data_IF_659038512756
#
_entry.id   IF_659038512756
#
_cell.length_a   1.000
_cell.length_b   1.000
_cell.length_c   1.000
_cell.angle_alpha   90.00
_cell.angle_beta   90.00
_cell.angle_gamma   90.00
#
_symmetry.space_group_name_H-M   'P 1'
#
loop_
_entity.id
_entity.type
_entity.pdbx_description
1 polymer ?
#
# COMPACT_ATOMS: atom_id res chain seq x y z
N UNK A 1 30.40 -60.63 -53.63
CA UNK A 1 31.99 -60.72 -53.50
C UNK A 1 32.28 -59.77 -52.24
N UNK A 2 32.85 -60.67 -51.06
CA UNK A 2 33.45 -60.10 -50.07
C UNK A 2 32.24 -59.28 -49.15
N UNK A 3 32.21 -59.91 -47.54
CA UNK A 3 31.76 -59.39 -47.18
C UNK A 3 32.93 -59.02 -45.77
N UNK A 4 32.82 -57.53 -45.37
CA UNK A 4 33.42 -57.33 -44.31
C UNK A 4 32.77 -57.17 -43.03
N UNK A 5 32.55 -57.82 -42.00
CA UNK A 5 31.95 -57.27 -40.20
C UNK A 5 32.93 -56.92 -40.03
N UNK A 6 32.13 -55.69 -38.97
CA UNK A 6 33.08 -54.82 -38.07
C UNK A 6 32.54 -54.73 -36.86
N UNK A 7 33.37 -55.22 -35.90
CA UNK A 7 32.59 -55.29 -34.44
C UNK A 7 32.39 -54.39 -33.62
N UNK A 8 31.54 -54.06 -33.13
CA UNK A 8 31.24 -52.81 -32.20
C UNK A 8 31.35 -53.08 -30.87
N UNK A 9 32.27 -52.74 -30.32
CA UNK A 9 32.46 -52.92 -29.18
C UNK A 9 31.76 -52.00 -27.82
N UNK A 10 31.24 -52.49 -26.89
CA UNK A 10 30.27 -51.83 -26.23
C UNK A 10 30.91 -51.07 -25.17
N UNK A 11 31.01 -49.73 -25.15
CA UNK A 11 31.32 -49.09 -23.95
C UNK A 11 30.28 -48.69 -22.94
N UNK A 12 30.18 -49.32 -22.13
CA UNK A 12 28.99 -48.77 -21.33
C UNK A 12 29.60 -47.39 -20.50
N UNK A 13 28.87 -46.16 -21.00
CA UNK A 13 28.85 -44.85 -20.22
C UNK A 13 27.79 -45.17 -18.78
N UNK A 14 28.32 -44.76 -17.87
CA UNK A 14 27.89 -44.27 -16.59
C UNK A 14 26.90 -42.86 -16.77
N UNK A 15 25.89 -42.88 -17.47
CA UNK A 15 25.28 -40.95 -16.84
C UNK A 15 25.03 -41.09 -15.01
N UNK A 16 25.96 -40.21 -14.68
CA UNK A 16 26.20 -39.63 -13.23
C UNK A 16 24.89 -38.98 -13.61
N UNK A 17 23.64 -38.99 -12.81
CA UNK A 17 22.43 -37.92 -13.10
C UNK A 17 22.69 -36.83 -11.86
N UNK A 18 23.78 -36.18 -11.95
CA UNK A 18 23.33 -34.68 -11.26
C UNK A 18 21.62 -33.74 -11.43
N UNK A 19 21.08 -34.18 -10.32
CA UNK A 19 19.95 -33.39 -10.13
C UNK A 19 20.49 -31.60 -9.75
N UNK A 20 20.15 -31.29 -10.73
CA UNK A 20 20.00 -29.75 -10.53
C UNK A 20 18.84 -29.32 -9.45
N UNK A 21 18.53 -29.21 -8.55
CA UNK A 21 17.22 -28.36 -7.74
C UNK A 21 17.79 -26.62 -8.19
N UNK A 22 16.78 -27.18 -9.41
CA UNK A 22 16.47 -25.96 -9.97
C UNK A 22 15.49 -24.90 -8.55
N UNK A 23 16.33 -24.34 -7.97
CA UNK A 23 15.64 -22.99 -6.83
C UNK A 23 14.95 -21.96 -7.78
N UNK A 24 13.45 -22.09 -7.88
CA UNK A 24 12.58 -20.96 -8.47
C UNK A 24 13.51 -19.62 -8.20
N UNK A 25 14.29 -19.22 -9.17
CA UNK A 25 14.98 -17.95 -9.09
C UNK A 25 13.32 -17.06 -9.15
N UNK A 26 13.02 -16.46 -8.32
CA UNK A 26 12.42 -15.17 -8.35
C UNK A 26 12.81 -14.12 -8.98
N UNK A 27 12.39 -13.94 -9.97
CA UNK A 27 12.50 -12.91 -11.05
C UNK A 27 12.20 -11.27 -10.10
N UNK A 28 12.79 -11.57 -9.00
CA UNK A 28 12.97 -9.91 -8.76
C UNK A 28 13.57 -9.11 -10.20
N UNK A 29 12.03 -8.08 -10.77
CA UNK A 29 12.28 -7.73 -11.55
C UNK A 29 12.82 -5.86 -10.21
N UNK A 30 14.53 -5.94 -10.82
CA UNK A 30 14.89 -5.16 -9.53
C UNK A 30 14.25 -3.77 -9.72
N UNK A 31 14.02 -2.96 -9.88
CA UNK A 31 13.47 -1.58 -10.55
C UNK A 31 14.80 -0.81 -10.44
N UNK A 32 15.26 -0.75 -11.43
CA UNK A 32 16.79 -0.58 -11.61
C UNK A 32 16.38 1.19 -11.16
N UNK A 33 17.41 1.49 -9.69
CA UNK A 33 17.79 2.87 -9.29
C UNK A 33 16.66 3.94 -9.49
N UNK A 34 15.83 3.22 -8.01
CA UNK A 34 15.07 5.00 -7.73
C UNK A 34 15.92 6.16 -6.76
N UNK A 35 15.68 6.80 -7.72
CA UNK A 35 16.49 8.23 -7.36
C UNK A 35 15.61 8.82 -6.13
N UNK A 36 16.88 9.17 -5.34
CA UNK A 36 16.04 10.45 -4.44
C UNK A 36 15.63 11.37 -5.00
N UNK A 37 14.55 12.44 -4.84
CA UNK A 37 14.70 14.24 -5.62
C UNK A 37 13.65 13.72 -6.63
N UNK A 38 13.45 12.50 -7.51
CA UNK A 38 13.08 11.88 -8.60
C UNK A 38 11.82 11.08 -8.76
N UNK A 39 12.25 9.89 -8.01
CA UNK A 39 11.22 9.06 -8.06
C UNK A 39 10.63 9.05 -6.38
N UNK A 40 11.06 9.52 -5.79
CA UNK A 40 10.69 9.15 -4.20
C UNK A 40 11.64 10.71 -3.47
N UNK A 41 10.90 10.67 -2.21
CA UNK A 41 11.47 11.92 -1.29
C UNK A 41 11.84 11.38 -0.66
N UNK A 42 13.19 11.63 0.59
CA UNK A 42 12.97 11.41 1.80
C UNK A 42 12.66 12.46 2.95
N UNK A 43 11.81 12.09 3.71
CA UNK A 43 11.22 13.67 4.50
C UNK A 43 12.11 14.02 5.67
N UNK A 44 12.17 15.09 5.73
CA UNK A 44 13.17 15.88 6.50
C UNK A 44 13.27 15.21 8.05
N UNK A 45 11.92 14.81 8.46
CA UNK A 45 11.98 14.15 9.97
C UNK A 45 11.08 12.98 10.08
N UNK A 46 11.48 11.86 10.31
CA UNK A 46 10.81 11.09 10.70
C UNK A 46 9.23 10.78 11.21
N UNK A 47 8.49 10.63 10.48
CA UNK A 47 6.90 10.61 11.09
C UNK A 47 6.83 9.30 11.11
N UNK A 48 5.77 9.20 12.51
CA UNK A 48 4.95 8.42 13.31
C UNK A 48 4.53 7.20 12.19
N UNK A 49 5.30 5.74 12.69
CA UNK A 49 4.35 4.68 12.05
C UNK A 49 3.27 4.12 13.25
N UNK A 50 2.63 3.02 12.29
CA UNK A 50 1.23 2.76 13.85
C UNK A 50 1.77 0.98 13.38
N UNK A 51 2.84 0.37 12.46
CA UNK A 51 2.68 -0.65 12.16
C UNK A 51 3.55 -1.36 13.40
N UNK A 52 3.17 -2.66 13.48
CA UNK A 52 3.74 -3.69 14.85
C UNK A 52 5.08 -3.54 14.36
N UNK A 53 5.73 -3.89 15.71
CA UNK A 53 7.06 -4.21 15.95
C UNK A 53 7.74 -5.14 15.14
N UNK A 54 8.78 -4.31 14.28
CA UNK A 54 9.40 -5.11 13.17
C UNK A 54 8.81 -5.01 12.17
N UNK A 55 7.62 -4.65 11.77
CA UNK A 55 7.07 -4.57 10.42
C UNK A 55 7.67 -2.88 9.81
N UNK A 56 7.68 -2.90 8.54
CA UNK A 56 7.28 -1.82 7.93
C UNK A 56 6.08 -1.50 7.20
N UNK A 57 5.89 0.20 7.88
CA UNK A 57 4.65 0.37 6.95
C UNK A 57 4.65 1.15 6.13
N UNK A 58 3.46 0.84 5.19
CA UNK A 58 3.32 1.23 3.97
C UNK A 58 2.12 2.12 4.33
N UNK A 59 1.41 3.67 4.03
CA UNK A 59 0.18 4.03 4.44
C UNK A 59 0.01 5.02 2.99
N UNK A 60 -1.19 4.46 2.95
CA UNK A 60 -2.12 5.50 1.62
C UNK A 60 -2.65 6.35 1.84
N UNK A 61 -2.02 7.61 1.72
CA UNK A 61 -2.63 9.03 1.39
C UNK A 61 -3.92 9.21 0.64
N UNK A 62 -5.02 9.43 0.56
CA UNK A 62 -6.33 9.31 -0.32
C UNK A 62 -7.46 9.92 0.24
N UNK A 63 -7.89 10.49 -1.05
CA UNK A 63 -9.37 10.99 -0.41
C UNK A 63 -10.70 10.55 -1.36
N UNK A 64 -11.64 10.37 -1.05
CA UNK A 64 -12.97 9.02 -1.22
C UNK A 64 -13.25 10.48 -2.92
N UNK A 65 -13.36 11.72 -2.65
CA UNK A 65 -14.03 12.79 -3.77
C UNK A 65 -12.74 12.83 -4.95
N UNK A 66 -11.79 12.41 -4.67
CA UNK A 66 -10.37 12.34 -5.66
C UNK A 66 -9.95 11.41 -6.88
N UNK A 67 -10.85 11.87 -7.94
CA UNK A 67 -11.33 10.74 -9.43
C UNK A 67 -9.80 9.74 -9.86
N UNK A 68 -8.04 10.41 -8.96
CA UNK A 68 -7.18 9.39 -9.12
C UNK A 68 -6.99 8.43 -7.95
N UNK A 69 -7.25 8.57 -6.75
CA UNK A 69 -7.12 7.84 -5.92
C UNK A 69 -8.43 6.72 -6.34
N UNK A 70 -9.41 7.08 -7.21
CA UNK A 70 -10.92 6.24 -6.92
C UNK A 70 -9.67 5.20 -8.46
N UNK A 71 -9.50 5.66 -9.18
CA UNK A 71 -8.61 5.06 -10.39
C UNK A 71 -7.16 4.11 -10.11
N UNK A 72 -7.02 4.61 -8.64
CA UNK A 72 -5.43 3.60 -8.20
C UNK A 72 -5.96 2.90 -6.87
N UNK A 73 -7.11 2.44 -6.34
CA UNK A 73 -7.59 2.14 -5.20
C UNK A 73 -7.63 0.54 -5.70
N UNK A 74 -8.05 -0.10 -6.92
CA UNK A 74 -8.37 -1.52 -7.41
C UNK A 74 -6.50 -1.69 -7.86
N UNK A 75 -5.67 -0.99 -7.78
CA UNK A 75 -4.32 -1.71 -8.02
C UNK A 75 -3.49 -1.81 -7.01
N UNK A 76 -3.72 -0.41 -6.06
CA UNK A 76 -3.33 -0.77 -4.71
C UNK A 76 -4.11 -1.93 -3.66
N UNK A 77 -5.16 -2.39 -3.96
CA UNK A 77 -5.48 -3.37 -3.21
C UNK A 77 -4.79 -4.67 -3.52
N UNK A 78 -5.01 -4.56 -4.83
CA UNK A 78 -4.31 -5.91 -5.82
C UNK A 78 -2.57 -6.17 -5.12
N UNK A 79 -2.07 -5.06 -4.97
CA UNK A 79 -0.60 -4.77 -4.53
C UNK A 79 -0.92 -5.27 -3.40
N UNK A 80 -0.95 -4.53 -2.44
CA UNK A 80 -1.97 -4.98 -0.96
C UNK A 80 -1.52 -6.70 -0.38
N UNK A 81 -2.79 -7.25 -1.22
CA UNK A 81 -2.96 -8.69 -0.84
C UNK A 81 -1.70 -9.68 -1.15
N UNK A 82 -0.49 -8.95 -1.86
CA UNK A 82 0.51 -9.53 -2.34
C UNK A 82 1.89 -9.46 -1.32
N UNK A 83 1.57 -8.18 -0.55
CA UNK A 83 3.02 -8.05 0.75
C UNK A 83 2.93 -9.23 1.47
N UNK A 84 4.10 -9.15 2.05
CA UNK A 84 4.79 -10.48 2.46
C UNK A 84 4.49 -9.59 4.08
N UNK A 85 4.41 -10.51 5.04
CA UNK A 85 3.88 -10.77 6.19
C UNK A 85 4.61 -8.87 7.41
N UNK A 86 6.19 -8.98 6.69
CA UNK A 86 6.80 -8.30 7.23
C UNK A 86 6.20 -6.42 6.76
N UNK A 87 5.38 -6.39 6.29
CA UNK A 87 4.47 -5.06 5.45
C UNK A 87 3.18 -5.18 6.09
N UNK A 88 3.05 -4.41 6.82
CA UNK A 88 1.54 -3.32 6.80
C UNK A 88 1.22 -2.51 6.24
N UNK A 89 0.48 -2.88 5.55
CA UNK A 89 -0.28 -1.81 4.48
C UNK A 89 -1.58 -1.34 5.08
N UNK A 90 -1.74 0.25 5.01
CA UNK A 90 -2.71 0.95 5.82
C UNK A 90 -3.13 1.98 5.07
N UNK A 91 -4.69 2.44 5.58
CA UNK A 91 -5.09 3.71 4.49
C UNK A 91 -5.02 4.74 5.54
N UNK A 92 -4.72 5.72 4.85
CA UNK A 92 -5.10 7.56 6.09
C UNK A 92 -5.71 8.44 5.10
N UNK A 93 -6.95 9.08 5.10
CA UNK A 93 -7.66 9.37 4.63
C UNK A 93 -6.95 11.03 4.78
N UNK A 94 -6.94 11.91 3.91
CA UNK A 94 -6.41 13.26 4.12
C UNK A 94 -7.19 14.24 4.37
N UNK A 95 -7.14 15.37 5.22
CA UNK A 95 -8.27 16.70 4.97
C UNK A 95 -7.30 17.82 4.50
N UNK A 96 -7.05 18.41 3.09
CA UNK A 96 -6.53 19.74 3.05
C UNK A 96 -6.90 21.16 3.33
N UNK A 97 -8.63 20.83 2.96
CA UNK A 97 -9.34 21.78 3.31
C UNK A 97 -10.66 21.49 4.87
N UNK A 98 -11.39 22.32 5.28
CA UNK A 98 -12.52 21.56 6.31
C UNK A 98 -13.37 21.26 5.38
N UNK A 99 -13.79 21.13 3.81
CA UNK A 99 -15.05 20.20 3.26
C UNK A 99 -14.32 18.96 2.55
N UNK A 100 -12.62 18.46 3.40
CA UNK A 100 -12.52 17.21 3.27
C UNK A 100 -13.23 16.36 4.72
N UNK A 101 -13.27 17.28 5.45
CA UNK A 101 -13.39 16.30 7.00
C UNK A 101 -14.28 15.45 7.00
N UNK A 102 -15.37 15.75 6.14
CA UNK A 102 -16.80 14.74 6.22
C UNK A 102 -16.25 13.43 5.80
N UNK A 103 -15.61 13.74 4.46
CA UNK A 103 -15.36 12.05 4.15
C UNK A 103 -14.17 11.46 5.00
N UNK A 104 -13.21 12.10 5.19
CA UNK A 104 -12.26 11.78 6.42
C UNK A 104 -12.95 11.06 7.15
N UNK A 105 -13.50 11.66 8.26
CA UNK A 105 -14.79 11.26 9.38
C UNK A 105 -15.68 9.74 9.15
N UNK A 106 -15.96 9.86 7.64
CA UNK A 106 -16.51 8.53 7.13
C UNK A 106 -15.49 7.53 7.40
N UNK A 107 -14.51 7.85 6.96
CA UNK A 107 -13.44 6.63 7.30
C UNK A 107 -13.26 5.98 8.07
N UNK A 108 -12.94 7.09 8.84
CA UNK A 108 -12.91 6.43 10.42
C UNK A 108 -13.70 6.02 11.07
N UNK A 109 -15.32 6.21 10.65
CA UNK A 109 -16.40 5.25 11.04
C UNK A 109 -16.13 4.19 10.67
N UNK A 110 -16.07 3.97 9.60
CA UNK A 110 -15.74 2.60 8.53
C UNK A 110 -15.24 1.73 9.44
N UNK A 111 -13.82 2.01 9.40
CA UNK A 111 -13.08 1.64 10.39
C UNK A 111 -13.34 0.95 12.05
N UNK A 112 -13.83 1.81 12.50
CA UNK A 112 -14.62 1.65 13.85
C UNK A 112 -15.08 0.68 14.18
N UNK A 113 -16.09 0.59 12.88
CA UNK A 113 -17.38 -0.43 12.61
C UNK A 113 -16.74 -1.97 12.16
N UNK A 114 -15.39 -2.15 11.87
CA UNK A 114 -14.40 -2.92 10.96
C UNK A 114 -15.27 -3.61 10.10
N UNK A 115 -15.92 -2.17 8.99
CA UNK A 115 -16.32 -2.16 7.49
C UNK A 115 -15.66 -1.77 6.23
N UNK A 116 -14.23 -1.11 6.68
CA UNK A 116 -13.59 -0.69 5.55
C UNK A 116 -13.71 -1.81 4.21
N UNK A 117 -13.01 -3.08 4.98
CA UNK A 117 -12.84 -3.74 3.34
C UNK A 117 -14.01 -4.24 2.95
N UNK A 118 -15.33 -3.63 3.53
CA UNK A 118 -17.22 -4.04 2.79
C UNK A 118 -16.94 -2.64 1.98
N UNK A 119 -16.90 -1.79 2.49
CA UNK A 119 -17.46 -0.48 1.88
C UNK A 119 -16.65 0.40 1.18
N UNK A 120 -15.34 0.63 1.55
CA UNK A 120 -14.69 1.24 0.82
C UNK A 120 -14.61 1.84 -0.51
N UNK A 121 -14.70 0.74 -1.54
CA UNK A 121 -15.04 0.44 -2.86
C UNK A 121 -16.65 1.02 -2.96
N UNK A 122 -17.78 0.65 -1.87
CA UNK A 122 -19.33 1.46 -2.68
C UNK A 122 -18.64 2.89 -2.75
N UNK A 123 -18.24 3.20 -1.25
CA UNK A 123 -18.31 4.54 -1.12
C UNK A 123 -17.66 5.55 -2.31
N UNK A 124 -16.17 4.82 -3.16
CA UNK A 124 -15.78 5.37 -4.51
C UNK A 124 -16.74 5.22 -5.43
N UNK A 125 -17.58 4.35 -5.63
CA UNK A 125 -18.88 3.44 -6.67
C UNK A 125 -19.42 4.60 -6.63
N UNK A 126 -20.29 4.92 -5.04
CA UNK A 126 -21.14 6.02 -4.94
C UNK A 126 -20.80 7.20 -5.36
N UNK A 127 -19.73 7.59 -4.95
CA UNK A 127 -19.29 9.18 -5.26
C UNK A 127 -19.27 9.37 -6.96
N UNK A 128 -18.22 8.15 -7.56
CA UNK A 128 -17.42 8.45 -9.44
C UNK A 128 -18.30 7.99 -10.44
N UNK A 129 -19.24 6.77 -9.89
CA UNK A 129 -20.07 5.80 -10.76
C UNK A 129 -21.59 6.54 -10.53
N UNK A 130 -21.87 6.41 -8.93
CA UNK A 130 -23.39 6.87 -8.93
C UNK A 130 -23.60 7.84 -8.86
N UNK A 131 -22.65 9.49 -9.04
CA UNK A 131 -22.68 10.39 -8.74
C UNK A 131 -23.27 11.35 -7.42
N UNK A 132 -23.26 10.40 -6.38
CA UNK A 132 -23.99 10.86 -4.89
C UNK A 132 -22.93 11.53 -4.28
N UNK A 133 -23.88 12.52 -3.83
CA UNK A 133 -23.32 13.98 -3.11
C UNK A 133 -22.95 13.12 -1.66
N UNK A 134 -21.54 13.10 -1.21
CA UNK A 134 -21.35 12.20 0.19
C UNK A 134 -20.48 13.99 0.50
N UNK A 135 -21.07 14.68 0.73
CA UNK A 135 -20.03 15.77 1.20
C UNK A 135 -20.37 16.29 2.64
N UNK A 136 -21.38 16.21 2.87
CA UNK A 136 -22.54 16.39 4.39
C UNK A 136 -22.48 15.37 5.38
N UNK A 137 -22.06 15.14 6.49
CA UNK A 137 -22.53 14.42 7.81
C UNK A 137 -23.77 13.78 7.54
N UNK A 138 -24.75 14.04 6.95
CA UNK A 138 -26.29 13.93 6.89
C UNK A 138 -26.50 13.32 5.56
N UNK A 139 -25.38 13.61 4.30
CA UNK A 139 -25.58 12.73 3.40
C UNK A 139 -24.86 11.10 3.38
N UNK A 140 -24.09 11.40 3.92
CA UNK A 140 -22.97 10.10 4.40
C UNK A 140 -23.53 9.19 5.43
N UNK A 141 -24.52 9.57 5.94
CA UNK A 141 -25.15 8.86 7.30
C UNK A 141 -26.89 8.61 6.22
N UNK A 142 -27.25 8.93 5.20
CA UNK A 142 -28.68 8.54 4.69
C UNK A 142 -27.82 7.37 3.68
N UNK A 143 -26.52 7.73 3.22
CA UNK A 143 -25.62 6.78 2.42
C UNK A 143 -25.03 5.46 3.31
N UNK A 144 -24.85 5.46 4.45
CA UNK A 144 -24.41 4.48 5.12
C UNK A 144 -25.88 3.60 5.76
N UNK A 145 -27.13 4.26 6.24
CA UNK A 145 -28.26 3.79 6.53
C UNK A 145 -28.56 2.78 5.28
N UNK A 146 -28.49 3.17 4.14
CA UNK A 146 -28.60 1.99 2.98
C UNK A 146 -27.83 1.03 2.69
N UNK A 147 -26.56 1.22 3.52
CA UNK A 147 -25.60 0.15 3.43
C UNK A 147 -25.45 -0.77 4.97
N UNK A 148 -26.64 -0.51 5.49
CA UNK A 148 -26.81 -1.25 6.48
C UNK A 148 -26.17 -0.95 8.15
N UNK A 149 -26.10 0.08 7.92
CA UNK A 149 -25.15 0.99 9.59
C UNK A 149 -26.15 2.28 9.60
N UNK A 150 -27.36 2.38 10.79
CA UNK A 150 -28.32 2.65 11.07
C UNK A 150 -27.95 4.27 11.01
N UNK A 151 -28.67 5.50 10.64
CA UNK A 151 -28.43 6.60 10.75
C UNK A 151 -27.39 7.25 12.09
N UNK A 152 -28.64 6.98 12.96
CA UNK A 152 -28.79 7.26 14.17
C UNK A 152 -26.91 6.82 14.90
N UNK A 153 -26.45 5.94 14.23
CA UNK A 153 -25.33 4.91 14.80
C UNK A 153 -24.11 5.76 14.07
N UNK A 154 -24.59 5.72 12.66
CA UNK A 154 -23.73 6.32 12.18
C UNK A 154 -23.22 8.16 12.74
N UNK A 155 -24.15 8.98 12.82
CA UNK A 155 -23.69 9.99 13.37
C UNK A 155 -23.08 10.07 15.31
N UNK A 156 -23.81 9.48 15.51
CA UNK A 156 -23.29 9.01 16.99
C UNK A 156 -21.39 8.84 16.84
N UNK A 157 -20.75 7.91 15.96
CA UNK A 157 -19.59 7.39 15.88
C UNK A 157 -19.24 8.80 15.17
N UNK A 158 -19.99 9.49 14.22
CA UNK A 158 -18.58 10.51 12.95
C UNK A 158 -18.85 11.70 14.34
N UNK A 159 -19.48 11.84 15.42
CA UNK A 159 -19.31 12.71 16.41
C UNK A 159 -18.75 12.48 17.40
N UNK A 160 -17.77 11.15 17.90
CA UNK A 160 -17.51 10.59 19.00
C UNK A 160 -15.96 11.46 18.69
N UNK A 161 -15.47 11.32 20.36
CA UNK A 161 -13.73 11.93 20.52
C UNK A 161 -12.95 11.10 19.84
N UNK A 162 -13.38 9.86 19.29
CA UNK A 162 -12.50 8.74 18.88
C UNK A 162 -12.23 8.81 17.50
N UNK A 163 -13.50 9.29 16.81
CA UNK A 163 -13.25 9.40 15.02
C UNK A 163 -12.77 10.71 15.06
N UNK A 164 -13.15 12.02 16.30
CA UNK A 164 -12.14 13.50 16.30
C UNK A 164 -10.91 13.17 16.13
N UNK A 165 -10.58 12.32 16.49
CA UNK A 165 -8.77 12.04 17.31
C UNK A 165 -8.43 11.23 16.07
N UNK A 166 -8.66 10.19 15.54
CA UNK A 166 -8.00 9.50 14.37
C UNK A 166 -7.91 10.56 12.68
N UNK A 167 -9.40 11.05 12.52
CA UNK A 167 -8.83 12.90 12.13
C UNK A 167 -7.82 13.76 12.06
N UNK A 168 -7.89 14.05 13.13
CA UNK A 168 -6.52 14.80 13.60
C UNK A 168 -5.18 14.31 13.42
N UNK A 169 -5.32 12.51 13.98
CA UNK A 169 -3.77 12.21 13.29
C UNK A 169 -3.70 11.78 12.31
N UNK A 170 -4.39 11.58 11.40
CA UNK A 170 -4.50 11.66 10.08
C UNK A 170 -4.03 12.93 9.29
N UNK A 171 -4.76 13.77 9.49
CA UNK A 171 -4.59 15.55 9.26
C UNK A 171 -2.48 15.42 9.68
N UNK A 172 -1.91 15.39 10.40
CA UNK A 172 -0.96 15.74 11.21
C UNK A 172 0.42 14.68 10.69
N UNK A 173 -0.19 13.77 10.12
CA UNK A 173 0.43 12.50 9.55
C UNK A 173 0.84 12.81 7.94
N UNK A 174 -0.41 13.62 7.85
CA UNK A 174 -0.40 14.12 6.24
C UNK A 174 0.82 15.21 6.32
N UNK A 175 0.83 16.16 6.90
CA UNK A 175 1.66 17.73 7.53
C UNK A 175 3.01 16.52 7.68
N UNK A 176 3.00 15.60 8.57
CA UNK A 176 4.57 14.96 8.87
C UNK A 176 5.04 14.30 7.90
N UNK A 177 4.23 14.07 6.67
CA UNK A 177 4.94 13.57 4.82
C UNK A 177 4.69 14.96 4.13
N UNK A 178 4.68 15.65 4.26
CA UNK A 178 4.42 17.11 3.87
C UNK A 178 3.42 16.50 2.34
N UNK A 179 2.12 15.78 2.63
CA UNK A 179 1.59 15.38 1.45
C UNK A 179 0.86 16.78 1.04
N UNK A 180 1.24 16.80 -0.59
CA UNK A 180 0.42 18.13 -0.91
C UNK A 180 -0.68 17.86 -2.07
N UNK A 181 -0.75 16.45 -2.44
CA UNK A 181 -1.71 15.94 -3.51
C UNK A 181 -1.81 14.08 -3.34
N UNK A 182 -2.87 13.59 -3.76
CA UNK A 182 -2.99 12.20 -3.57
C UNK A 182 -3.60 11.60 -4.80
N UNK A 183 -3.51 10.66 -5.31
CA UNK A 183 -3.09 9.09 -4.22
C UNK A 183 -1.45 9.72 -4.06
N UNK A 184 -1.00 9.40 -2.59
CA UNK A 184 0.29 9.68 -2.35
C UNK A 184 0.68 8.08 -1.58
N UNK A 185 1.98 7.66 -1.10
CA UNK A 185 2.29 6.54 -0.77
C UNK A 185 3.81 7.06 0.80
N UNK A 186 3.33 7.19 2.07
CA UNK A 186 4.28 7.15 3.18
C UNK A 186 5.19 6.02 2.89
N UNK A 187 6.55 5.88 3.59
CA UNK A 187 7.02 4.48 3.85
C UNK A 187 7.85 4.10 4.75
N UNK A 188 7.36 3.22 5.91
CA UNK A 188 8.27 3.34 7.08
C UNK A 188 9.02 4.45 7.78
N UNK A 189 7.88 5.38 8.16
CA UNK A 189 8.01 6.96 8.28
C UNK A 189 9.15 7.86 7.66
N UNK A 190 9.66 7.45 6.49
CA UNK A 190 11.06 8.11 5.96
C UNK A 190 10.77 8.52 4.78
N UNK A 191 9.91 8.06 3.88
CA UNK A 191 10.21 8.03 2.19
C UNK A 191 8.68 8.34 1.75
N UNK A 192 8.57 9.12 1.16
CA UNK A 192 7.29 9.81 -0.05
C UNK A 192 7.21 9.50 -1.45
N UNK A 193 6.08 8.95 -1.83
CA UNK A 193 6.61 8.72 -3.17
C UNK A 193 4.55 8.92 -3.58
N UNK A 194 4.73 9.53 -4.97
CA UNK A 194 3.00 9.23 -5.79
C UNK A 194 3.37 9.34 -6.84
N UNK A 195 1.83 9.01 -7.66
CA UNK A 195 2.02 8.58 -8.95
C UNK A 195 2.58 9.95 -9.51
N UNK A 196 2.45 11.42 -9.32
CA UNK A 196 3.14 12.65 -9.97
C UNK A 196 4.51 12.11 -9.28
N UNK A 197 4.97 12.35 -8.26
CA UNK A 197 6.69 11.98 -8.06
C UNK A 197 7.27 10.78 -8.76
N UNK A 198 6.39 9.62 -9.05
CA UNK A 198 7.71 8.56 -9.73
C UNK A 198 6.92 8.23 -11.44
N UNK A 199 6.42 9.27 -11.37
CA UNK A 199 5.89 9.72 -13.19
C UNK A 199 4.27 8.98 -13.49
N UNK A 200 4.40 7.69 -12.83
CA UNK A 200 3.03 7.05 -13.05
C UNK A 200 2.48 5.89 -11.47
N UNK A 201 1.39 5.61 -11.56
CA UNK A 201 0.68 4.71 -10.48
C UNK A 201 1.27 3.79 -10.32
N UNK A 202 1.69 2.82 -11.70
CA UNK A 202 1.86 1.57 -11.19
C UNK A 202 3.59 1.96 -11.03
N UNK A 203 4.25 2.83 -11.44
CA UNK A 203 6.00 2.82 -11.02
C UNK A 203 6.30 3.55 -9.61
N UNK A 204 4.83 4.32 -8.89
CA UNK A 204 5.12 4.69 -7.34
C UNK A 204 4.77 3.36 -6.50
N UNK A 205 3.96 2.26 -6.87
CA UNK A 205 3.88 0.87 -6.42
C UNK A 205 5.34 0.43 -6.31
N UNK A 206 6.04 0.22 -7.61
CA UNK A 206 7.43 -0.50 -8.06
C UNK A 206 8.76 0.21 -7.27
N UNK A 207 8.06 2.06 -6.99
CA UNK A 207 9.19 2.42 -5.88
C UNK A 207 8.63 2.33 -4.93
N UNK A 208 7.78 1.93 -4.19
CA UNK A 208 7.47 1.67 -2.80
C UNK A 208 7.92 -0.16 -2.52
N UNK A 209 7.83 -0.71 -3.73
CA UNK A 209 8.79 -2.12 -3.79
C UNK A 209 10.32 -1.90 -3.06
N UNK A 210 10.85 -1.07 -3.59
CA UNK A 210 11.94 -0.35 -3.25
C UNK A 210 12.37 0.09 -2.52
N UNK A 211 11.79 0.81 -1.80
CA UNK A 211 12.13 1.38 -0.76
C UNK A 211 11.50 0.58 0.64
N UNK A 212 10.71 -0.40 0.29
CA UNK A 212 10.17 -1.59 0.88
C UNK A 212 11.32 -2.07 1.66
N UNK A 213 12.32 -2.94 0.68
CA UNK A 213 13.68 -3.54 0.48
C UNK A 213 14.64 -2.78 1.53
N UNK A 214 14.65 -1.31 1.07
CA UNK A 214 15.97 -0.71 1.32
C UNK A 214 15.15 -0.16 3.46
N UNK A 215 13.89 -0.06 3.64
CA UNK A 215 13.85 0.02 4.94
C UNK A 215 13.88 -1.54 5.95
N UNK A 216 13.80 -2.27 4.89
CA UNK A 216 14.32 -3.94 5.68
C UNK A 216 15.96 -3.87 5.85
N UNK A 217 16.62 -3.45 4.86
CA UNK A 217 17.77 -3.68 5.43
C UNK A 217 18.51 -3.17 6.31
N UNK A 218 18.27 -1.61 6.28
CA UNK A 218 18.42 -0.81 7.45
C UNK A 218 18.01 -1.41 8.82
N UNK A 219 16.54 -1.94 8.87
CA UNK A 219 15.71 -1.89 10.03
C UNK A 219 16.93 -3.81 10.58
N UNK A 220 17.50 -4.24 9.68
CA UNK A 220 18.32 -5.58 9.89
C UNK A 220 19.78 -5.14 10.25
N UNK A 221 20.12 -3.63 9.88
CA UNK A 221 21.63 -3.41 10.07
C UNK A 221 21.58 -2.95 11.42
N UNK A 222 20.28 -2.03 11.94
CA UNK A 222 20.50 -1.76 13.27
C UNK A 222 20.42 -2.68 14.51
N UNK A 223 19.56 -3.72 14.08
CA UNK A 223 19.04 -5.19 14.93
C UNK A 223 20.86 -5.64 14.86
N UNK A 224 21.78 -6.31 14.15
CA UNK A 224 22.97 -6.52 14.53
C UNK A 224 24.27 -5.48 15.96
N UNK A 225 23.84 -6.72 16.76
CA UNK A 225 24.47 -5.54 17.87
C UNK A 225 26.14 -5.22 17.33
N UNK A 226 26.92 -4.25 17.52
CA UNK A 226 27.85 -3.71 16.93
C UNK A 226 28.95 -5.08 17.38
N UNK A 227 29.91 -5.25 16.61
CA UNK A 227 30.78 -6.47 17.35
C UNK A 227 32.46 -5.37 17.30
N UNK A 228 31.96 -5.04 18.89
CA UNK A 228 33.14 -4.16 19.32
C UNK A 228 34.49 -5.50 19.76
#
# INVERSE_FOLDING_TARGET
MQRREFSVSAASLAAAAFGASALPIRAQAQAKGCQNGSDYLTIAKPAPTEAPAGQIEVVEFFWYNCPHCNAFEPMFDAWTKKMPKDVHARRTPVAFRPDFEPQQRLYFVLESLGKVDELHKKVFNAIHVERQQLATADQIAAWADKQGIPKAKFLELYNSFSVSTKARKSTQLQDAYAVDGVPALGINGRYFTSGTQAKTPERSLQVTDYLIEQSRQAMSAMAKPGKS
#
